data_IF_786465779348
#
_entry.id   IF_786465779348
#
_cell.length_a   1.000
_cell.length_b   1.000
_cell.length_c   1.000
_cell.angle_alpha   90.00
_cell.angle_beta   90.00
_cell.angle_gamma   90.00
#
_symmetry.space_group_name_H-M   'P 1'
#
loop_
_entity.id
_entity.type
_entity.pdbx_description
1 polymer ?
#
# COMPACT_ATOMS: atom_id res chain seq x y z
N UNK A 1 -4.78 -19.87 4.50
CA UNK A 1 -5.95 -19.83 4.81
C UNK A 1 -6.89 -18.98 3.27
N UNK A 2 -8.11 -19.19 3.49
CA UNK A 2 -8.94 -19.02 2.01
C UNK A 2 -9.07 -17.59 2.21
N UNK A 3 -9.01 -16.64 1.60
CA UNK A 3 -9.53 -15.03 1.23
C UNK A 3 -11.13 -14.69 1.85
N UNK A 4 -10.93 -14.02 2.57
CA UNK A 4 -11.84 -13.51 3.22
C UNK A 4 -13.02 -12.49 2.36
N UNK A 5 -12.43 -11.75 1.32
CA UNK A 5 -12.91 -11.80 -0.20
C UNK A 5 -11.96 -10.98 -1.31
N UNK A 6 -12.50 -10.85 -2.07
CA UNK A 6 -11.60 -10.40 -3.69
C UNK A 6 -10.85 -8.27 -3.44
N UNK A 7 -11.88 -7.85 -2.36
CA UNK A 7 -11.16 -6.49 -2.41
C UNK A 7 -10.07 -6.64 -0.75
N UNK A 8 -9.81 -7.58 -0.43
CA UNK A 8 -8.81 -7.17 0.84
C UNK A 8 -7.39 -8.25 0.18
N UNK A 9 -6.58 -7.20 0.62
CA UNK A 9 -4.91 -8.06 0.18
C UNK A 9 -5.21 -9.36 1.57
N UNK A 10 -4.51 -10.47 1.42
CA UNK A 10 -4.04 -11.07 2.11
C UNK A 10 -2.55 -11.56 1.76
N UNK A 11 -2.04 -12.49 2.61
CA UNK A 11 -0.19 -13.01 2.71
C UNK A 11 -0.27 -13.94 1.77
N UNK A 12 0.86 -13.28 0.73
CA UNK A 12 1.45 -13.97 -0.49
C UNK A 12 0.64 -13.48 -1.62
N UNK A 13 -0.19 -12.29 -1.58
CA UNK A 13 -0.61 -11.42 -2.77
C UNK A 13 0.54 -10.15 -3.17
N UNK A 14 0.60 -10.14 -4.57
CA UNK A 14 1.08 -8.80 -5.03
C UNK A 14 0.30 -7.67 -4.19
N UNK A 15 0.80 -6.40 -4.13
CA UNK A 15 0.55 -5.33 -3.34
C UNK A 15 -0.18 -4.52 -4.81
N UNK A 16 -0.89 -3.83 -5.10
CA UNK A 16 -1.64 -3.49 -5.88
C UNK A 16 -1.31 -1.96 -6.70
N UNK A 17 -0.92 -1.74 -7.59
CA UNK A 17 -0.02 -0.47 -8.26
C UNK A 17 -1.19 0.70 -7.56
N UNK A 18 -0.87 1.58 -7.09
CA UNK A 18 -1.66 2.95 -5.73
C UNK A 18 -0.62 3.89 -5.88
N UNK A 19 -1.46 5.04 -6.23
CA UNK A 19 -0.72 6.38 -6.26
C UNK A 19 -1.65 7.36 -5.09
N UNK A 20 -0.77 7.45 -3.89
CA UNK A 20 -1.29 8.52 -3.22
C UNK A 20 -0.31 9.85 -3.19
N UNK A 21 -1.00 11.12 -3.14
CA UNK A 21 -0.58 12.23 -3.02
C UNK A 21 0.20 12.23 -1.19
N UNK A 22 1.09 12.91 -1.05
CA UNK A 22 1.74 13.11 -0.06
C UNK A 22 1.90 14.24 0.75
N UNK A 23 1.54 14.12 2.16
CA UNK A 23 1.87 15.48 2.76
C UNK A 23 3.14 16.09 2.03
N UNK A 24 2.47 17.69 2.14
CA UNK A 24 3.87 18.33 1.43
C UNK A 24 3.96 18.35 0.36
N UNK A 25 3.31 17.84 -0.83
CA UNK A 25 3.21 17.60 -2.59
C UNK A 25 4.09 16.30 -2.97
N UNK A 26 3.62 16.07 -3.58
CA UNK A 26 4.00 15.35 -4.86
C UNK A 26 3.66 14.12 -4.35
N UNK A 27 3.80 12.84 -4.76
CA UNK A 27 2.82 11.60 -5.13
C UNK A 27 3.80 10.40 -4.87
N UNK A 28 3.26 9.43 -4.01
CA UNK A 28 3.88 8.29 -4.24
C UNK A 28 3.70 7.33 -4.88
N UNK A 29 4.13 6.44 -5.89
CA UNK A 29 3.93 5.65 -6.63
C UNK A 29 4.06 4.07 -6.25
N UNK A 30 2.86 3.59 -5.26
CA UNK A 30 3.61 1.74 -4.90
C UNK A 30 3.15 0.86 -6.07
N UNK A 31 3.41 -0.27 -5.90
CA UNK A 31 4.89 -0.42 -5.28
C UNK A 31 6.36 -0.38 -5.90
N UNK A 32 5.89 0.75 -6.90
CA UNK A 32 7.72 0.82 -7.72
C UNK A 32 8.36 1.77 -6.57
N UNK A 33 8.04 2.65 -6.11
CA UNK A 33 8.85 4.04 -4.96
C UNK A 33 9.42 2.89 -3.96
N UNK A 34 9.25 1.62 -4.07
CA UNK A 34 9.81 1.09 -2.90
C UNK A 34 10.27 -0.13 -3.64
N UNK A 35 10.82 -0.28 -5.06
CA UNK A 35 11.33 -0.97 -5.11
C UNK A 35 12.76 -1.12 -4.94
N UNK A 36 13.33 -2.20 -4.68
CA UNK A 36 14.90 -2.46 -4.20
C UNK A 36 15.29 -3.02 -2.92
N UNK A 37 14.29 -2.21 -2.17
CA UNK A 37 14.55 -2.91 -0.98
C UNK A 37 12.78 -3.32 0.20
N UNK A 38 12.83 -3.91 1.28
CA UNK A 38 12.16 -4.41 2.00
C UNK A 38 11.06 -3.22 2.53
N UNK A 39 10.25 -2.72 2.14
CA UNK A 39 9.28 -1.49 2.71
C UNK A 39 8.31 -1.91 3.67
N UNK A 40 7.66 -1.29 4.17
CA UNK A 40 6.33 -1.41 5.36
C UNK A 40 5.78 -0.07 4.71
N UNK A 41 4.06 -0.14 4.40
CA UNK A 41 3.61 0.41 4.27
C UNK A 41 2.45 0.62 5.47
N UNK A 42 2.01 1.74 5.78
CA UNK A 42 1.79 1.63 6.88
C UNK A 42 0.04 2.99 6.78
N UNK A 43 -0.97 2.12 6.22
CA UNK A 43 -2.07 2.75 6.07
C UNK A 43 -2.77 3.30 7.49
N UNK A 44 -2.71 4.73 8.17
CA UNK A 44 -3.43 5.03 9.10
C UNK A 44 -4.44 6.19 9.03
N UNK A 45 -5.81 5.58 8.91
CA UNK A 45 -6.66 7.24 9.22
C UNK A 45 -6.69 7.14 10.59
N UNK A 46 -6.32 9.10 10.47
CA UNK A 46 -6.17 9.50 11.76
C UNK A 46 -7.58 9.76 12.03
N UNK A 47 -8.01 10.01 13.29
CA UNK A 47 -9.34 10.20 14.11
C UNK A 47 -8.68 11.62 14.18
N UNK A 48 -10.30 11.91 14.12
CA UNK A 48 -10.91 13.84 14.58
C UNK A 48 -11.09 13.52 15.78
#
# INVERSE_FOLDING_TARGET
>A
MPKVNQYFLDTGDDFPNLEIPRAGGGKISLPDDLLGAWGVVLFYRSHW
#
